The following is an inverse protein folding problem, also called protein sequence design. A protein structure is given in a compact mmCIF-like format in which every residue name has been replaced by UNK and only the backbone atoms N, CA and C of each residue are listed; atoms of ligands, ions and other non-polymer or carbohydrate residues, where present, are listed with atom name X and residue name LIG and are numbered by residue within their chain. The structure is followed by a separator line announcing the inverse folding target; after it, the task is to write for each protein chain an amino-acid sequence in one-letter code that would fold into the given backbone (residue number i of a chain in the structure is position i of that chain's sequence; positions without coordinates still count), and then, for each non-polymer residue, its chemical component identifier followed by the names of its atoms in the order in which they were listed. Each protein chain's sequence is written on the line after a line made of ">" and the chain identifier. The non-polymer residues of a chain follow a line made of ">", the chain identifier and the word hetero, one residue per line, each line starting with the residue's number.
data_IF_445460197523
#
_entry.id   IF_445460197523
#
_cell.length_a   1.000
_cell.length_b   1.000
_cell.length_c   1.000
_cell.angle_alpha   90.00
_cell.angle_beta   90.00
_cell.angle_gamma   90.00
#
_symmetry.space_group_name_H-M   'P 1'
#
loop_
_entity.id
_entity.type
_entity.pdbx_description
1 polymer ?
#
# COMPACT_ATOMS: atom_id res chain seq x y z
N UNK A 1 -12.97 7.30 -15.74
CA UNK A 1 -11.29 8.20 -15.76
C UNK A 1 -10.40 7.10 -14.70
N UNK A 2 -9.51 6.30 -15.31
CA UNK A 2 -8.22 5.62 -14.28
C UNK A 2 -7.88 6.57 -13.60
N UNK A 3 -7.83 6.27 -12.21
CA UNK A 3 -7.29 7.56 -11.22
C UNK A 3 -5.98 6.95 -10.81
N UNK A 4 -4.83 7.96 -11.86
CA UNK A 4 -3.92 7.69 -11.83
C UNK A 4 -2.93 8.02 -10.98
N UNK A 5 -3.64 8.58 -9.93
CA UNK A 5 -3.38 8.45 -8.16
C UNK A 5 -3.89 7.80 -7.10
N UNK A 6 -2.88 7.20 -6.89
CA UNK A 6 -4.10 5.88 -6.23
C UNK A 6 -3.81 6.20 -4.13
N UNK A 7 -4.49 6.45 -3.54
CA UNK A 7 -4.44 6.77 -1.96
C UNK A 7 -5.12 5.45 -1.36
N UNK A 8 -4.01 4.38 -1.10
CA UNK A 8 -4.97 2.95 -0.34
C UNK A 8 -4.42 2.65 0.78
N UNK A 9 -5.01 1.75 1.81
CA UNK A 9 -4.36 1.12 2.69
C UNK A 9 -3.72 -0.11 2.08
N UNK A 10 -2.88 -0.85 2.95
CA UNK A 10 -2.57 -2.41 2.97
C UNK A 10 -3.72 -3.44 2.91
N UNK A 11 -3.85 -3.35 4.10
CA UNK A 11 -4.84 -3.99 4.35
C UNK A 11 -6.48 -3.59 4.87
N UNK A 12 -7.11 -4.02 5.12
CA UNK A 12 -8.16 -3.25 5.67
C UNK A 12 -8.82 -4.21 6.99
N UNK A 13 -9.18 -3.66 8.04
CA UNK A 13 -9.79 -4.17 8.98
C UNK A 13 -8.91 -4.38 10.46
N UNK A 14 -7.21 -4.02 10.22
CA UNK A 14 -6.69 -3.87 11.11
C UNK A 14 -6.66 -2.79 12.58
N UNK A 15 -6.85 -1.59 11.39
CA UNK A 15 -7.37 0.08 12.56
C UNK A 15 -7.86 0.69 11.24
N UNK A 16 -8.40 1.77 11.80
CA UNK A 16 -9.17 2.86 10.84
C UNK A 16 -7.81 3.71 10.33
N UNK A 17 -8.03 3.70 9.03
CA UNK A 17 -7.04 4.57 8.13
C UNK A 17 -8.20 6.14 7.70
N UNK A 18 -7.23 6.79 7.39
CA UNK A 18 -7.85 7.31 6.02
C UNK A 18 -7.83 7.29 4.67
N UNK A 19 -8.30 6.22 4.49
CA UNK A 19 -8.33 5.79 3.21
C UNK A 19 -9.30 5.02 2.82
N UNK A 20 -10.63 5.16 2.14
CA UNK A 20 -11.57 4.36 1.84
C UNK A 20 -11.45 3.19 0.40
N UNK A 21 -10.24 3.02 0.46
CA UNK A 21 -9.64 1.78 -0.73
C UNK A 21 -8.27 1.12 -0.31
N UNK A 22 -8.67 0.16 -0.28
CA UNK A 22 -7.04 -0.77 0.13
C UNK A 22 -6.87 -2.01 -1.05
N UNK A 23 -5.63 -2.59 -1.17
CA UNK A 23 -4.46 -3.17 -1.92
C UNK A 23 -5.44 -5.00 -1.26
N UNK A 24 -5.95 -5.42 -0.21
CA UNK A 24 -6.22 -6.09 0.36
C UNK A 24 -7.60 -6.01 1.59
N UNK A 25 -8.92 -6.36 1.15
CA UNK A 25 -9.77 -6.02 1.67
C UNK A 25 -10.27 -7.60 2.66
N UNK A 26 -9.21 -8.14 3.02
CA UNK A 26 -9.40 -9.07 4.45
C UNK A 26 -8.21 -9.36 4.93
N UNK A 27 -7.86 -10.54 5.58
CA UNK A 27 -6.31 -10.76 6.14
C UNK A 27 -6.25 -11.54 4.75
N UNK A 28 -4.79 -11.59 5.06
CA UNK A 28 -3.43 -11.71 4.28
C UNK A 28 -3.08 -13.35 4.47
N UNK A 29 -2.29 -14.14 4.07
CA UNK A 29 -1.22 -15.07 4.55
C UNK A 29 -0.17 -14.61 3.76
N UNK A 30 0.85 -14.30 4.86
CA UNK A 30 1.99 -14.09 4.47
C UNK A 30 2.57 -14.52 3.93
N UNK A 31 2.59 -16.13 3.49
CA UNK A 31 3.48 -17.04 2.88
C UNK A 31 2.96 -17.27 1.28
N UNK A 32 2.18 -16.57 1.12
CA UNK A 32 1.60 -16.64 -0.18
C UNK A 32 1.87 -15.45 -1.26
N UNK A 33 3.84 -15.33 -1.20
CA UNK A 33 3.85 -14.41 -1.86
C UNK A 33 3.79 -13.82 -3.74
N UNK A 34 3.13 -15.78 -4.00
CA UNK A 34 2.22 -15.33 -5.44
C UNK A 34 1.33 -14.51 -5.22
N UNK A 35 0.29 -14.60 -4.39
CA UNK A 35 -0.54 -14.15 -4.99
C UNK A 35 -0.89 -12.47 -3.82
N UNK A 36 0.08 -12.28 -3.03
CA UNK A 36 0.58 -11.25 -2.45
C UNK A 36 1.12 -10.34 -3.82
N UNK A 37 1.48 -10.81 -4.37
CA UNK A 37 2.37 -9.91 -5.82
C UNK A 37 1.20 -9.64 -6.80
N UNK A 38 0.57 -10.65 -7.20
CA UNK A 38 -0.47 -11.04 -8.48
C UNK A 38 -1.59 -9.96 -7.64
N UNK A 39 -2.10 -9.19 -6.24
CA UNK A 39 -3.36 -8.60 -5.92
C UNK A 39 -2.63 -7.31 -5.91
N UNK A 40 -1.08 -6.94 -5.13
CA UNK A 40 -0.69 -5.51 -5.56
C UNK A 40 -0.53 -5.45 -7.01
N UNK A 41 -0.12 -6.02 -8.20
CA UNK A 41 -0.25 -5.65 -9.71
C UNK A 41 -1.77 -5.11 -9.78
N UNK A 42 -2.73 -6.34 -9.74
CA UNK A 42 -4.31 -5.96 -9.93
C UNK A 42 -4.34 -4.36 -9.67
N UNK A 43 -3.95 -4.21 -8.53
CA UNK A 43 -4.65 -3.05 -8.04
C UNK A 43 -3.66 -1.66 -8.56
N UNK A 44 -2.52 -1.88 -8.78
CA UNK A 44 -1.63 -0.34 -8.99
C UNK A 44 -1.24 -0.34 -10.26
N UNK A 45 -1.88 -1.29 -10.99
CA UNK A 45 -1.42 -1.03 -12.64
C UNK A 45 -2.09 0.20 -12.97
N UNK A 46 -1.14 0.66 -13.98
CA UNK A 46 -1.99 2.19 -14.73
C UNK A 46 -1.46 2.80 -13.55
N UNK A 47 -1.58 2.85 -12.45
CA UNK A 47 -0.83 4.27 -11.76
C UNK A 47 0.50 4.83 -12.00
N UNK A 48 0.44 6.32 -11.73
CA UNK A 48 1.98 6.67 -11.56
C UNK A 48 2.43 7.44 -10.51
N UNK A 49 1.11 7.41 -9.50
CA UNK A 49 1.93 7.70 -7.83
C UNK A 49 0.73 6.56 -6.87
N UNK A 50 1.14 6.39 -6.32
CA UNK A 50 0.75 5.71 -4.57
C UNK A 50 1.06 6.33 -3.60
N UNK A 51 -0.17 6.19 -2.86
CA UNK A 51 -0.01 6.92 -1.02
C UNK A 51 -0.32 5.49 -0.63
N UNK A 52 0.16 5.05 0.56
CA UNK A 52 0.27 3.50 0.52
C UNK A 52 -0.25 3.61 2.18
N UNK A 53 -0.87 3.77 3.13
CA UNK A 53 -1.03 3.64 4.46
C UNK A 53 -0.63 2.00 5.30
N UNK A 54 0.50 1.75 5.54
CA UNK A 54 0.81 0.59 6.18
C UNK A 54 0.42 0.06 7.32
N UNK A 55 0.17 -1.07 7.30
CA UNK A 55 -0.52 -2.40 8.27
C UNK A 55 0.75 -3.11 9.09
N UNK A 56 1.73 -2.67 9.20
CA UNK A 56 2.90 -3.18 9.86
C UNK A 56 3.21 -5.23 8.98
N UNK A 57 2.71 -5.32 8.41
CA UNK A 57 3.45 -6.74 7.59
C UNK A 57 4.19 -5.65 6.40
N UNK A 58 5.30 -6.74 6.89
CA UNK A 58 6.58 -6.00 5.91
C UNK A 58 6.65 -6.69 4.41
N UNK A 59 6.00 -7.99 4.61
CA UNK A 59 5.72 -8.70 3.10
C UNK A 59 5.00 -7.89 2.51
N UNK A 60 3.78 -7.19 2.53
CA UNK A 60 2.95 -6.40 1.66
C UNK A 60 4.09 -5.32 1.25
N UNK A 61 4.46 -4.39 2.55
CA UNK A 61 5.16 -2.94 1.98
C UNK A 61 6.04 -3.39 1.40
N UNK A 62 7.01 -3.83 1.31
CA UNK A 62 8.20 -4.84 0.35
C UNK A 62 8.07 -5.36 -1.24
N UNK A 63 6.53 -5.89 -1.26
CA UNK A 63 5.94 -6.47 -2.29
C UNK A 63 5.55 -4.93 -3.06
N UNK A 64 4.74 -4.14 -2.41
CA UNK A 64 4.69 -2.86 -3.07
C UNK A 64 5.76 -1.90 -3.40
N UNK A 65 6.82 -1.72 -2.48
CA UNK A 65 7.76 -1.17 -2.80
C UNK A 65 8.80 -1.36 -4.35
N UNK A 66 8.61 -3.13 -4.49
CA UNK A 66 9.30 -3.90 -5.58
C UNK A 66 8.50 -3.33 -6.70
N UNK A 67 7.02 -3.42 -6.94
CA UNK A 67 5.93 -3.32 -7.61
C UNK A 67 6.43 -1.76 -8.30
N UNK A 68 6.27 -1.03 -7.04
CA UNK A 68 6.50 0.89 -7.58
C UNK A 68 7.89 1.15 -8.29
N UNK A 69 8.94 0.46 -7.43
CA UNK A 69 9.61 0.66 -7.96
C UNK A 69 10.45 0.63 -9.62
N UNK A 70 9.95 -1.21 -9.88
CA UNK A 70 9.93 -1.70 -11.57
C UNK A 70 8.94 -0.93 -12.36
N UNK A 71 7.93 -0.64 -12.01
CA UNK A 71 6.99 -0.02 -12.75
C UNK A 71 7.04 2.03 -12.90
N UNK A 72 8.10 2.21 -12.42
CA UNK A 72 8.10 3.77 -12.10
C UNK A 72 7.24 4.37 -11.30
N UNK A 73 6.52 4.06 -10.86
CA UNK A 73 5.29 4.89 -10.03
C UNK A 73 6.03 5.19 -8.54
N UNK A 74 5.98 7.04 -8.68
CA UNK A 74 5.87 7.35 -7.59
C UNK A 74 4.93 7.00 -6.11
N UNK A 75 6.33 6.63 -4.68
CA UNK A 75 5.89 5.88 -3.85
C UNK A 75 6.06 6.71 -2.45
N UNK A 76 5.13 6.93 -1.49
CA UNK A 76 4.83 7.24 -0.55
C UNK A 76 4.75 6.28 0.80
N UNK A 77 5.12 6.35 2.05
CA UNK A 77 4.53 5.33 2.45
C UNK A 77 4.07 6.44 3.96
N UNK A 78 2.76 5.95 4.07
CA UNK A 78 2.44 6.85 5.12
C UNK A 78 2.24 5.83 6.76
N UNK A 79 3.36 6.07 7.34
CA UNK A 79 3.33 5.44 8.70
C UNK A 79 2.23 5.90 9.96
N UNK A 80 1.90 5.57 10.82
CA UNK A 80 0.98 5.70 11.88
C UNK A 80 1.69 5.93 12.83
N UNK A 81 1.67 7.11 13.82
CA UNK A 81 2.64 7.57 14.75
C UNK A 81 1.47 7.69 15.80
N UNK A 82 1.26 6.75 16.97
CA UNK A 82 0.77 6.17 17.95
C UNK A 82 0.90 7.53 18.93
N UNK A 83 1.93 8.41 19.00
CA UNK A 83 2.14 9.22 20.11
C UNK A 83 1.40 10.84 19.57
N UNK A 84 1.61 10.84 18.54
CA UNK A 84 0.72 12.11 17.88
C UNK A 84 -0.83 11.41 17.53
N UNK A 85 -1.10 10.35 17.52
CA UNK A 85 -2.54 9.66 16.40
C UNK A 85 -2.67 9.72 15.28
N UNK A 86 -1.83 10.10 14.76
CA UNK A 86 -1.69 10.55 13.66
C UNK A 86 -0.81 10.12 11.99
N UNK A 87 -0.42 10.21 10.72
CA UNK A 87 0.36 9.22 10.13
C UNK A 87 1.32 10.38 9.62
N UNK A 88 1.98 9.73 9.24
CA UNK A 88 3.58 11.02 8.93
C UNK A 88 4.13 10.42 7.07
N UNK A 89 4.44 11.07 6.49
CA UNK A 89 4.66 10.20 5.45
C UNK A 89 6.51 10.33 5.21
N UNK A 90 6.84 9.00 4.67
CA UNK A 90 8.15 8.73 4.24
C UNK A 90 7.92 8.75 2.17
N UNK A 91 8.55 9.68 1.71
CA UNK A 91 8.95 9.71 0.25
C UNK A 91 9.54 8.80 -0.11
N UNK A 92 9.41 7.73 -0.86
CA UNK A 92 10.54 7.33 -1.74
C UNK A 92 11.36 7.53 -2.61
N UNK A 93 10.45 7.94 -3.68
CA UNK A 93 10.91 7.82 -5.33
C UNK A 93 9.26 8.74 -5.95
#
# INVERSE_FOLDING_TARGET
>A
MENLNLVVGAVKGRHEMPCNDYIFDSEVNPLDLKGIYNKVEEKLNGAKSVILYVTGLTVITTTVIKYCFNNKIELVLMHFDRDSNSYYPQILF
#
